data_IF_534545024662
#
_entry.id   IF_534545024662
#
_cell.length_a   1.000
_cell.length_b   1.000
_cell.length_c   1.000
_cell.angle_alpha   90.00
_cell.angle_beta   90.00
_cell.angle_gamma   90.00
#
_symmetry.space_group_name_H-M   'P 1'
#
loop_
_entity.id
_entity.type
_entity.pdbx_description
1 polymer ?
#
# COMPACT_ATOMS: atom_id res chain seq x y z
N UNK A 1 -12.46 1.37 -19.44
CA UNK A 1 -13.15 2.17 -18.62
C UNK A 1 -12.80 0.85 -16.88
N UNK A 2 -13.00 1.22 -15.72
CA UNK A 2 -12.73 0.18 -14.95
C UNK A 2 -13.17 -1.17 -15.04
N UNK A 3 -14.65 -1.58 -15.31
CA UNK A 3 -14.60 -2.90 -16.11
C UNK A 3 -14.33 -3.85 -17.15
N UNK A 4 -13.74 -3.03 -18.05
CA UNK A 4 -12.59 -3.50 -18.99
C UNK A 4 -11.38 -4.08 -18.31
N UNK A 5 -10.87 -3.10 -16.78
CA UNK A 5 -9.69 -3.29 -16.63
C UNK A 5 -9.97 -4.90 -15.81
N UNK A 6 -11.45 -4.93 -14.90
CA UNK A 6 -11.60 -5.81 -14.15
C UNK A 6 -11.44 -7.15 -14.93
N UNK A 7 -11.94 -7.26 -16.36
CA UNK A 7 -12.20 -8.28 -16.88
C UNK A 7 -10.76 -8.87 -17.49
N UNK A 8 -9.97 -7.66 -17.30
CA UNK A 8 -8.54 -8.37 -17.74
C UNK A 8 -7.51 -9.42 -16.36
N UNK A 9 -7.65 -8.80 -15.41
CA UNK A 9 -7.05 -8.62 -14.14
C UNK A 9 -8.01 -9.69 -12.93
N UNK A 10 -8.95 -10.22 -13.15
CA UNK A 10 -9.86 -11.06 -12.82
C UNK A 10 -9.59 -12.48 -12.71
N UNK A 11 -8.96 -13.35 -13.98
CA UNK A 11 -8.47 -14.37 -14.99
C UNK A 11 -7.08 -14.50 -13.81
N UNK A 12 -6.21 -13.40 -13.50
CA UNK A 12 -4.96 -13.58 -12.94
C UNK A 12 -4.95 -13.58 -11.63
N UNK A 13 -5.81 -12.81 -10.90
CA UNK A 13 -5.68 -12.60 -9.24
C UNK A 13 -6.92 -13.21 -8.67
N UNK A 14 -7.16 -14.18 -9.11
CA UNK A 14 -9.05 -14.99 -8.32
C UNK A 14 -8.52 -14.91 -6.82
N UNK A 15 -9.95 -14.45 -6.42
CA UNK A 15 -10.00 -14.32 -4.89
C UNK A 15 -9.37 -13.26 -4.36
N UNK A 16 -8.37 -12.49 -4.94
CA UNK A 16 -7.41 -11.38 -4.26
C UNK A 16 -7.67 -10.00 -4.67
N UNK A 17 -9.09 -9.90 -5.64
CA UNK A 17 -8.99 -8.35 -5.82
C UNK A 17 -9.56 -7.58 -4.72
N UNK A 18 -9.28 -6.60 -4.73
CA UNK A 18 -8.86 -5.43 -3.62
C UNK A 18 -10.23 -4.50 -4.21
N UNK A 19 -10.92 -3.76 -4.38
CA UNK A 19 -11.60 -3.37 -4.75
C UNK A 19 -13.77 -2.98 -4.62
N UNK A 20 -13.91 -2.12 -5.33
CA UNK A 20 -15.30 -1.53 -4.67
C UNK A 20 -16.80 -2.76 -4.91
N UNK A 21 -16.53 -3.95 -6.19
CA UNK A 21 -16.98 -4.67 -6.74
C UNK A 21 -15.65 -6.32 -6.99
N UNK A 22 -14.64 -5.59 -6.05
CA UNK A 22 -13.34 -7.07 -5.86
C UNK A 22 -14.10 -8.47 -4.90
N UNK A 23 -13.20 -8.99 -5.12
CA UNK A 23 -13.50 -10.12 -4.09
C UNK A 23 -13.52 -9.99 -2.63
N UNK A 24 -12.84 -9.04 -2.53
CA UNK A 24 -12.30 -8.17 -1.15
C UNK A 24 -12.79 -6.62 -1.53
N UNK A 25 -14.41 -6.54 -0.74
CA UNK A 25 -15.07 -5.36 -1.23
C UNK A 25 -13.74 -4.15 -0.28
N UNK A 26 -13.76 -2.80 -1.01
CA UNK A 26 -12.97 -1.76 -0.61
C UNK A 26 -13.37 -0.69 -0.50
N UNK A 27 -13.35 0.13 0.31
CA UNK A 27 -14.49 1.72 -0.03
C UNK A 27 -13.66 1.86 -1.20
N UNK A 28 -14.16 3.06 -1.87
CA UNK A 28 -13.94 3.79 -3.21
C UNK A 28 -12.57 5.18 -2.25
N UNK A 29 -11.61 5.29 -2.97
CA UNK A 29 -10.60 6.55 -2.61
C UNK A 29 -10.45 6.25 -1.45
N UNK A 30 -9.92 5.33 -0.37
CA UNK A 30 -9.46 5.55 0.51
C UNK A 30 -7.79 5.04 0.51
N UNK A 31 -6.81 5.61 -0.24
CA UNK A 31 -5.52 5.04 -0.13
C UNK A 31 -4.69 5.00 1.50
N UNK A 32 -5.26 5.81 2.40
CA UNK A 32 -4.97 5.74 3.49
C UNK A 32 -5.41 4.49 4.47
N UNK A 33 -5.71 3.51 3.46
CA UNK A 33 -5.88 2.13 4.23
C UNK A 33 -5.19 1.05 3.31
N UNK A 34 -4.88 1.40 2.13
CA UNK A 34 -3.84 0.74 1.68
C UNK A 34 -2.72 0.87 2.11
N UNK A 35 -2.27 -0.74 2.77
CA UNK A 35 -0.69 -0.42 3.48
C UNK A 35 0.49 0.20 1.96
N UNK A 36 0.48 -0.76 0.71
CA UNK A 36 1.24 -0.25 -0.19
C UNK A 36 1.35 0.91 -0.50
N UNK A 37 0.26 1.81 -0.55
CA UNK A 37 -0.06 3.40 -0.31
C UNK A 37 0.30 4.09 0.88
N UNK A 38 0.12 4.01 1.84
CA UNK A 38 0.29 4.75 3.00
C UNK A 38 2.09 4.34 3.99
N UNK A 39 1.92 3.30 3.44
CA UNK A 39 3.78 3.15 4.07
C UNK A 39 5.09 2.41 2.71
N UNK A 40 4.33 1.73 1.96
CA UNK A 40 5.79 0.80 0.78
C UNK A 40 5.71 1.82 -0.14
N UNK A 41 5.04 2.36 -0.37
CA UNK A 41 5.81 3.72 -1.85
C UNK A 41 6.66 4.81 -0.88
N UNK A 42 5.98 5.13 -0.05
CA UNK A 42 6.59 6.46 1.00
C UNK A 42 8.00 5.66 1.41
N UNK A 43 8.02 4.61 1.89
CA UNK A 43 9.12 3.68 2.11
C UNK A 43 10.32 3.65 0.90
N UNK A 44 9.84 2.84 0.17
CA UNK A 44 10.86 2.81 -1.13
C UNK A 44 11.20 3.66 -1.41
N UNK A 45 10.62 4.96 -1.72
CA UNK A 45 10.74 6.32 -2.60
C UNK A 45 12.33 6.76 -1.57
N UNK A 46 11.85 6.70 -0.26
CA UNK A 46 12.96 7.21 0.41
C UNK A 46 14.14 7.11 0.35
N UNK A 47 14.07 5.69 0.77
CA UNK A 47 15.53 4.94 0.68
C UNK A 47 16.00 4.88 -0.71
N UNK A 48 15.13 4.13 -1.64
CA UNK A 48 15.52 4.17 -3.23
C UNK A 48 16.44 5.01 -3.76
N UNK A 49 16.14 6.65 -3.55
CA UNK A 49 16.82 7.43 -4.22
C UNK A 49 17.58 8.41 -3.49
N UNK A 50 18.49 7.70 -1.85
CA UNK A 50 19.32 7.75 -1.55
C UNK A 50 20.72 7.92 -1.94
N UNK A 51 20.61 6.96 -2.93
CA UNK A 51 21.74 6.53 -3.88
C UNK A 51 21.65 6.88 -5.12
N UNK A 52 20.30 8.09 -5.34
CA UNK A 52 20.14 8.70 -6.83
C UNK A 52 20.19 8.15 -8.02
N UNK A 53 19.78 6.60 -8.20
CA UNK A 53 19.98 5.75 -9.55
C UNK A 53 19.75 6.82 -10.51
N UNK A 54 21.07 6.32 -11.41
CA UNK A 54 20.93 7.24 -12.86
C UNK A 54 20.19 6.40 -13.65
N UNK A 55 19.88 5.03 -14.01
CA UNK A 55 19.45 4.11 -14.92
C UNK A 55 18.19 3.26 -14.18
N UNK A 56 17.67 2.77 -15.59
CA UNK A 56 16.52 1.64 -15.08
C UNK A 56 17.06 0.80 -14.15
N UNK A 57 18.28 0.32 -14.63
CA UNK A 57 18.88 -1.33 -14.11
C UNK A 57 19.20 -0.68 -12.60
N UNK A 58 20.00 -0.02 -12.23
CA UNK A 58 20.24 0.70 -11.06
C UNK A 58 18.45 1.24 -10.12
N UNK A 59 18.06 1.34 -10.72
CA UNK A 59 16.64 1.65 -9.98
C UNK A 59 15.91 0.61 -9.32
N UNK A 60 15.89 -0.99 -10.70
CA UNK A 60 15.41 -2.02 -10.12
C UNK A 60 16.25 -2.78 -9.23
N UNK A 61 17.06 -2.41 -9.57
CA UNK A 61 18.58 -3.06 -8.54
C UNK A 61 18.00 -2.67 -7.07
N UNK A 62 18.10 -1.41 -6.74
CA UNK A 62 17.84 -0.92 -5.91
C UNK A 62 16.11 -1.22 -5.14
N UNK A 63 15.03 -1.02 -5.67
CA UNK A 63 14.07 -1.42 -5.52
C UNK A 63 13.61 -2.97 -5.05
N UNK A 64 14.59 -3.70 -5.67
CA UNK A 64 14.69 -4.94 -5.32
C UNK A 64 15.58 -5.52 -3.58
N UNK A 65 16.64 -4.66 -3.91
CA UNK A 65 17.14 -4.79 -2.79
C UNK A 65 16.29 -4.19 -1.35
N UNK A 66 15.79 -3.04 -1.48
CA UNK A 66 14.94 -2.27 -0.21
C UNK A 66 13.89 -3.09 0.60
N UNK A 67 13.27 -3.80 -0.54
CA UNK A 67 12.14 -5.00 -0.24
C UNK A 67 12.65 -5.91 -0.16
N UNK A 68 13.89 -6.45 -0.29
CA UNK A 68 14.39 -7.56 0.74
C UNK A 68 15.03 -7.27 2.15
N UNK A 69 15.23 -6.00 2.47
CA UNK A 69 15.26 -5.80 3.66
C UNK A 69 14.12 -5.36 4.14
N UNK A 70 13.08 -5.72 3.72
CA UNK A 70 11.72 -5.30 4.74
C UNK A 70 11.84 -6.31 6.19
N UNK A 71 12.05 -6.09 7.40
CA UNK A 71 11.76 -7.16 8.18
C UNK A 71 10.64 -7.79 7.99
N UNK A 72 10.11 -8.36 9.31
CA UNK A 72 9.03 -8.89 9.30
C UNK A 72 8.72 -8.00 10.67
N UNK A 73 9.42 -7.42 11.44
CA UNK A 73 8.74 -6.65 12.49
C UNK A 73 8.36 -5.34 12.34
N UNK A 74 9.10 -4.64 10.78
CA UNK A 74 8.52 -3.58 10.29
C UNK A 74 6.97 -3.78 9.97
N UNK A 75 7.09 -5.16 8.97
CA UNK A 75 5.46 -5.17 9.41
C UNK A 75 4.65 -5.36 9.93
N UNK A 76 4.62 -5.99 11.03
CA UNK A 76 3.72 -6.11 12.35
C UNK A 76 3.92 -4.93 12.84
N UNK A 77 4.35 -3.90 12.46
CA UNK A 77 4.26 -2.61 12.85
C UNK A 77 3.53 -1.79 11.86
N UNK A 78 3.40 -1.97 10.84
CA UNK A 78 2.79 -1.49 9.92
C UNK A 78 1.10 -2.01 9.86
N UNK A 79 1.33 -3.58 10.35
CA UNK A 79 0.00 -4.10 10.36
C UNK A 79 -0.77 -3.18 11.49
N UNK A 80 -0.13 -3.30 12.39
CA UNK A 80 -0.95 -2.28 13.96
C UNK A 80 -0.95 -1.12 14.05
N UNK A 81 -0.41 -0.56 13.00
CA UNK A 81 -0.91 0.82 12.60
C UNK A 81 -1.92 0.94 11.58
N UNK A 82 -1.97 -0.24 11.12
CA UNK A 82 -3.35 -0.06 10.16
C UNK A 82 -4.62 -0.65 10.75
N UNK A 83 -4.40 -1.53 11.77
CA UNK A 83 -5.54 -1.88 12.40
C UNK A 83 -6.07 -0.54 13.37
N UNK A 84 -5.71 0.27 13.69
CA UNK A 84 -5.77 1.55 14.51
C UNK A 84 -6.10 2.50 13.46
N UNK A 85 -6.04 2.89 12.41
CA UNK A 85 -6.12 3.90 11.02
C UNK A 85 -8.03 3.36 10.74
N UNK A 86 -8.22 1.59 10.80
CA UNK A 86 -9.37 1.01 10.09
C UNK A 86 -10.26 1.40 11.52
N UNK A 87 -9.66 1.86 12.89
CA UNK A 87 -10.60 2.14 13.58
C UNK A 87 -11.09 3.35 14.03
N UNK A 88 -10.14 4.01 13.58
CA UNK A 88 -10.19 5.43 13.73
C UNK A 88 -11.04 5.85 12.52
N UNK A 89 -10.74 5.35 11.10
CA UNK A 89 -12.26 5.68 10.23
C UNK A 89 -13.61 5.10 10.42
N UNK A 90 -13.63 3.90 11.05
CA UNK A 90 -14.96 3.57 11.80
C UNK A 90 -15.17 4.75 13.14
N UNK A 91 -14.69 5.30 13.55
CA UNK A 91 -14.79 5.91 15.23
C UNK A 91 -15.41 7.51 13.86
N UNK A 92 -14.84 7.81 13.03
CA UNK A 92 -15.10 8.94 12.29
C UNK A 92 -16.32 9.07 11.03
N UNK A 93 -16.46 7.42 11.30
CA UNK A 93 -18.17 7.66 9.92
C UNK A 93 -17.89 7.57 8.51
N UNK A 94 -16.67 7.10 8.28
CA UNK A 94 -15.75 7.23 7.25
C UNK A 94 -15.18 7.92 6.59
N UNK A 95 -15.00 9.60 7.23
CA UNK A 95 -14.68 10.24 6.91
C UNK A 95 -13.26 10.45 6.44
N UNK A 96 -12.80 11.43 5.80
CA UNK A 96 -11.15 11.45 5.27
C UNK A 96 -10.49 11.73 6.78
N UNK A 97 -9.11 10.61 7.03
CA UNK A 97 -8.26 11.12 8.01
C UNK A 97 -7.51 12.45 7.79
N UNK A 98 -7.07 13.02 8.60
CA UNK A 98 -6.03 14.28 8.25
C UNK A 98 -4.62 13.99 8.67
N UNK A 99 -4.07 13.00 9.30
CA UNK A 99 -3.08 12.53 10.01
C UNK A 99 -2.96 10.86 9.96
N UNK A 100 -2.61 10.82 8.71
CA UNK A 100 -1.87 9.33 8.86
C UNK A 100 -0.55 9.20 9.87
N UNK A 101 -0.91 9.04 11.39
CA UNK A 101 0.19 8.85 12.51
C UNK A 101 0.99 7.57 11.64
N UNK A 102 2.40 7.87 11.40
CA UNK A 102 3.30 6.92 11.89
C UNK A 102 4.32 7.65 13.12
N UNK A 103 3.67 6.14 14.21
CA UNK A 103 4.21 5.98 14.95
C UNK A 103 5.91 5.27 14.81
N UNK A 104 6.72 5.71 14.53
CA UNK A 104 8.18 5.63 14.18
C UNK A 104 8.93 4.59 15.39
#
# INVERSE_FOLDING_TARGET
TARASMDVIRPHFPGRLISRFGDVHWPPRSPDLSICDFFLWGHLKARVYENKPRTLDELKGAIRGEVAQVERAMLERVDANFQELLQHCINDFGHHMSDVIFHT
#
